data_IF_433998724440
#
_entry.id   IF_433998724440
#
_cell.length_a   1.000
_cell.length_b   1.000
_cell.length_c   1.000
_cell.angle_alpha   90.00
_cell.angle_beta   90.00
_cell.angle_gamma   90.00
#
_symmetry.space_group_name_H-M   'P 1'
#
loop_
_entity.id
_entity.type
_entity.pdbx_description
1 polymer ?
#
# COMPACT_ATOMS: atom_id res chain seq x y z
N UNK A 1 25.47 2.64 -15.62
CA UNK A 1 24.34 3.46 -16.16
C UNK A 1 23.03 3.45 -15.43
N UNK A 2 22.91 4.18 -14.80
CA UNK A 2 21.72 4.39 -13.62
C UNK A 2 20.24 4.13 -14.16
N UNK A 3 19.67 3.13 -13.50
CA UNK A 3 18.61 2.66 -14.27
C UNK A 3 17.25 3.09 -13.89
N UNK A 4 17.32 4.01 -13.20
CA UNK A 4 15.93 4.81 -13.12
C UNK A 4 16.56 6.46 -12.88
N UNK A 5 16.55 7.06 -14.11
CA UNK A 5 17.01 8.45 -14.08
C UNK A 5 16.48 9.53 -13.60
N UNK A 6 14.80 8.83 -13.99
CA UNK A 6 13.87 10.08 -13.21
C UNK A 6 13.33 10.16 -11.83
N UNK A 7 14.13 8.90 -11.02
CA UNK A 7 14.09 8.71 -9.79
C UNK A 7 14.98 8.87 -9.84
N UNK A 8 14.77 10.49 -8.79
CA UNK A 8 15.66 11.42 -7.40
C UNK A 8 14.76 11.31 -6.09
N UNK A 9 16.18 11.87 -5.33
CA UNK A 9 15.34 11.65 -3.67
C UNK A 9 14.50 13.28 -3.92
N UNK A 10 14.58 14.15 -4.09
CA UNK A 10 14.04 15.17 -4.08
C UNK A 10 12.44 14.86 -4.84
N UNK A 11 12.37 14.13 -6.18
CA UNK A 11 11.12 13.71 -6.26
C UNK A 11 10.40 12.30 -5.25
N UNK A 12 10.96 11.68 -4.75
CA UNK A 12 10.52 11.08 -3.41
C UNK A 12 10.23 11.75 -2.56
N UNK A 13 10.96 12.35 -2.11
CA UNK A 13 10.63 13.24 -0.77
C UNK A 13 9.28 14.52 -1.06
N UNK A 14 9.36 15.10 -2.06
CA UNK A 14 8.19 15.45 -2.57
C UNK A 14 6.89 14.78 -2.55
N UNK A 15 6.88 13.74 -3.17
CA UNK A 15 5.46 12.34 -3.52
C UNK A 15 5.12 12.37 -1.76
N UNK A 16 6.33 11.73 -1.38
CA UNK A 16 5.96 11.12 0.14
C UNK A 16 5.31 12.44 0.73
N UNK A 17 5.50 13.43 1.12
CA UNK A 17 4.56 14.91 1.41
C UNK A 17 3.51 15.04 1.10
N UNK A 18 3.30 14.88 -0.29
CA UNK A 18 2.33 14.42 -0.81
C UNK A 18 1.06 13.41 -0.83
N UNK A 19 1.70 12.25 -0.64
CA UNK A 19 1.14 11.12 -0.05
C UNK A 19 0.45 11.48 1.67
N UNK A 20 1.20 12.05 2.60
CA UNK A 20 1.08 12.01 3.94
C UNK A 20 -0.27 13.31 4.52
N UNK A 21 -0.36 14.22 2.68
CA UNK A 21 -1.43 15.52 2.98
C UNK A 21 -2.41 14.64 2.21
N UNK A 22 -2.54 13.99 1.04
CA UNK A 22 -3.81 12.90 0.64
C UNK A 22 -4.14 11.58 1.22
N UNK A 23 -3.25 10.91 1.96
CA UNK A 23 -3.21 9.97 2.16
C UNK A 23 -2.95 8.54 1.59
N UNK A 24 -2.80 8.77 -0.09
CA UNK A 24 -2.74 7.72 -1.02
C UNK A 24 -1.27 8.59 -1.57
N UNK A 25 -0.88 7.56 -2.23
CA UNK A 25 0.47 8.03 -3.22
C UNK A 25 0.15 8.01 -4.76
N UNK A 26 0.76 9.03 -5.54
CA UNK A 26 1.12 8.67 -7.21
C UNK A 26 2.18 8.98 -7.45
N UNK A 27 2.43 8.19 -8.75
CA UNK A 27 4.07 7.98 -9.10
C UNK A 27 3.65 7.60 -10.92
N UNK A 28 3.61 8.73 -11.27
CA UNK A 28 3.36 8.30 -13.03
C UNK A 28 4.70 8.71 -13.85
N UNK A 29 4.57 8.20 -15.03
CA UNK A 29 5.78 8.67 -16.30
C UNK A 29 7.55 8.58 -15.90
N UNK A 30 7.54 7.93 -14.61
CA UNK A 30 9.17 7.95 -13.93
C UNK A 30 9.85 6.14 -14.49
N UNK A 31 8.88 5.18 -14.38
CA UNK A 31 9.62 4.14 -15.14
C UNK A 31 9.51 3.43 -16.16
N UNK A 32 8.27 4.01 -16.94
CA UNK A 32 8.01 3.50 -18.07
C UNK A 32 6.89 4.85 -18.24
N UNK A 33 6.76 5.45 -19.83
CA UNK A 33 6.35 6.42 -20.29
C UNK A 33 4.53 5.56 -20.52
N UNK A 34 3.94 6.49 -19.66
CA UNK A 34 2.43 6.93 -20.33
C UNK A 34 1.98 5.49 -19.05
N UNK A 35 2.77 5.49 -18.20
CA UNK A 35 2.25 4.48 -17.10
C UNK A 35 2.41 4.67 -15.65
N UNK A 36 1.64 4.37 -14.88
CA UNK A 36 2.16 4.60 -13.39
C UNK A 36 1.38 3.68 -12.31
N UNK A 37 1.47 4.10 -11.09
CA UNK A 37 1.07 3.50 -9.99
C UNK A 37 0.30 4.55 -9.29
N UNK A 38 -0.95 3.94 -8.53
CA UNK A 38 -2.01 5.03 -7.48
C UNK A 38 -1.31 3.93 -6.41
N UNK A 39 -1.46 4.51 -4.64
CA UNK A 39 -1.08 3.41 -3.81
C UNK A 39 -2.20 4.41 -2.57
N UNK A 40 -2.57 3.26 -1.81
CA UNK A 40 -2.59 3.18 -0.12
C UNK A 40 -1.86 2.74 0.78
N UNK A 41 -1.29 3.39 1.61
CA UNK A 41 -0.76 2.82 2.80
C UNK A 41 -1.61 1.79 3.91
N UNK A 42 -1.14 0.41 4.30
CA UNK A 42 -1.46 -0.32 5.50
C UNK A 42 -0.52 0.01 6.33
N UNK A 43 -1.32 0.50 7.45
CA UNK A 43 -0.63 1.43 9.18
C UNK A 43 -0.86 0.36 9.74
N UNK A 44 -0.42 0.18 10.77
CA UNK A 44 -0.55 -1.25 12.11
C UNK A 44 -1.28 0.19 13.00
N UNK A 45 -1.44 -0.24 13.97
CA UNK A 45 -2.36 0.41 15.43
C UNK A 45 -1.43 1.56 15.92
N UNK A 46 0.04 1.49 15.47
CA UNK A 46 0.94 2.80 15.97
C UNK A 46 1.23 3.66 15.00
N UNK A 47 0.46 3.35 13.84
CA UNK A 47 0.59 4.29 12.77
C UNK A 47 1.89 4.30 11.37
N UNK A 48 2.36 3.26 11.50
CA UNK A 48 3.73 2.89 11.18
C UNK A 48 3.28 1.84 9.49
N UNK A 49 3.42 1.88 8.25
CA UNK A 49 2.76 1.53 7.61
C UNK A 49 3.82 0.16 7.46
N UNK A 50 3.13 -0.97 7.11
CA UNK A 50 3.42 -2.48 7.04
C UNK A 50 2.93 -3.07 5.87
N UNK A 51 2.49 -2.22 5.01
CA UNK A 51 2.35 -2.86 3.30
C UNK A 51 1.63 -1.43 2.95
N UNK A 52 1.48 -1.95 1.29
CA UNK A 52 0.60 -0.68 0.41
C UNK A 52 -0.50 -1.60 -0.29
N UNK A 53 -1.30 -1.36 -0.46
CA UNK A 53 -2.42 -0.81 -1.95
C UNK A 53 -1.79 -1.01 -2.74
N UNK A 54 -1.90 -1.38 -4.13
CA UNK A 54 -1.47 -0.18 -5.40
C UNK A 54 -2.18 -0.89 -6.48
N UNK A 55 -2.51 0.11 -7.48
CA UNK A 55 -2.96 -0.51 -8.42
C UNK A 55 -2.10 0.27 -9.73
N UNK A 56 -1.42 -0.21 -10.57
CA UNK A 56 -0.51 0.05 -11.55
C UNK A 56 -1.54 0.35 -12.95
N UNK A 57 -1.18 1.61 -14.09
CA UNK A 57 -2.11 2.00 -15.01
C UNK A 57 -1.75 2.47 -15.70
N UNK A 58 -2.42 2.48 -17.17
CA UNK A 58 -2.18 4.21 -17.88
C UNK A 58 -2.25 5.10 -16.93
N UNK A 59 -1.18 6.48 -17.39
CA UNK A 59 -1.32 7.53 -16.37
C UNK A 59 -2.38 8.64 -17.00
N UNK A 60 -3.24 8.23 -18.21
CA UNK A 60 -4.56 9.07 -18.17
C UNK A 60 -5.69 8.21 -17.68
N UNK A 61 -5.58 7.33 -17.07
CA UNK A 61 -6.79 6.36 -16.31
C UNK A 61 -6.79 6.74 -15.29
N UNK A 62 -5.55 7.17 -14.35
CA UNK A 62 -5.34 7.03 -12.93
C UNK A 62 -5.59 8.41 -13.13
N UNK A 63 -4.99 9.59 -14.17
CA UNK A 63 -5.44 10.91 -13.55
C UNK A 63 -6.89 11.31 -14.10
N UNK A 64 -7.42 10.73 -14.77
CA UNK A 64 -9.23 10.68 -15.03
C UNK A 64 -9.85 10.69 -13.54
N UNK A 65 -9.26 9.61 -12.92
CA UNK A 65 -10.05 9.25 -12.04
C UNK A 65 -8.95 8.94 -10.30
N UNK A 66 -8.31 10.18 -10.30
CA UNK A 66 -7.36 9.93 -9.39
C UNK A 66 -8.03 10.26 -8.10
N UNK A 67 -9.02 11.21 -7.65
CA UNK A 67 -9.36 11.37 -6.26
C UNK A 67 -10.87 10.10 -6.19
N UNK A 68 -11.39 9.41 -6.78
CA UNK A 68 -12.27 8.45 -7.05
C UNK A 68 -11.93 7.10 -6.82
N UNK A 69 -9.89 6.62 -7.34
CA UNK A 69 -9.42 5.65 -7.00
C UNK A 69 -8.89 5.47 -5.81
N UNK A 70 -8.18 6.67 -5.14
CA UNK A 70 -8.05 7.13 -4.22
C UNK A 70 -8.74 6.66 -3.25
N UNK A 71 -10.18 7.48 -2.87
CA UNK A 71 -10.93 7.10 -1.79
C UNK A 71 -10.76 5.91 -2.05
N UNK A 72 -11.44 5.03 -2.98
CA UNK A 72 -11.46 3.49 -3.12
C UNK A 72 -10.05 2.46 -2.15
N UNK A 73 -8.90 2.76 -3.04
CA UNK A 73 -8.48 2.23 -2.34
C UNK A 73 -7.54 2.37 -0.76
N UNK A 74 -8.12 3.72 -0.36
CA UNK A 74 -7.77 4.02 1.15
C UNK A 74 -8.93 3.58 2.06
N UNK A 75 -10.17 3.17 1.26
CA UNK A 75 -11.48 2.03 1.92
C UNK A 75 -11.25 1.05 2.13
N UNK A 76 -10.10 0.20 0.97
CA UNK A 76 -9.55 -1.60 0.65
C UNK A 76 -8.77 -1.33 1.68
N UNK A 77 -7.99 -0.14 2.01
CA UNK A 77 -6.39 -0.68 2.88
C UNK A 77 -6.78 -0.55 4.06
N UNK A 78 -7.99 0.42 4.25
CA UNK A 78 -8.49 0.54 5.96
C UNK A 78 -8.62 -0.93 6.14
N UNK A 79 -9.39 -2.15 5.20
CA UNK A 79 -9.93 -3.04 5.54
C UNK A 79 -9.23 -4.14 6.02
N UNK A 80 -8.16 -4.11 5.42
CA UNK A 80 -6.44 -4.56 5.73
C UNK A 80 -5.83 -4.43 6.69
N UNK A 81 -6.06 -3.06 7.31
CA UNK A 81 -5.21 -2.29 8.59
C UNK A 81 -6.23 -3.45 9.54
N UNK A 82 -7.39 -3.28 9.67
CA UNK A 82 -8.53 -3.88 10.57
C UNK A 82 -7.55 -5.22 10.51
N UNK A 83 -8.14 -6.17 9.50
CA UNK A 83 -7.35 -7.42 9.69
C UNK A 83 -6.28 -8.13 10.27
N UNK A 84 -5.25 -7.22 9.92
CA UNK A 84 -3.75 -7.00 10.16
C UNK A 84 -3.56 -7.13 11.81
N UNK A 85 -4.25 -5.68 12.19
CA UNK A 85 -4.22 -5.80 13.72
C UNK A 85 -5.09 -6.89 14.54
N UNK A 86 -6.33 -7.35 13.92
CA UNK A 86 -6.39 -8.84 14.47
C UNK A 86 -5.85 -9.71 14.39
N UNK A 87 -4.87 -10.13 13.64
CA UNK A 87 -3.92 -11.15 13.15
C UNK A 87 -3.11 -10.77 14.19
N UNK A 88 -2.05 -9.81 14.34
CA UNK A 88 -0.70 -9.31 15.01
C UNK A 88 -1.22 -9.16 16.72
N UNK A 89 -2.76 -9.42 16.96
CA UNK A 89 -2.63 -9.07 18.69
C UNK A 89 -2.33 -10.68 19.19
N UNK A 90 -1.75 -10.27 20.62
CA UNK A 90 -0.75 -11.21 20.94
C UNK A 90 -1.67 -12.70 20.94
N UNK A 91 -2.54 -12.64 21.59
CA UNK A 91 -3.51 -13.84 21.64
C UNK A 91 -4.26 -14.55 20.20
N UNK A 92 -3.97 -13.91 18.75
CA UNK A 92 -4.28 -14.49 17.83
C UNK A 92 -3.20 -15.22 17.60
N UNK A 93 -1.69 -14.99 17.79
CA UNK A 93 -0.53 -15.64 17.42
C UNK A 93 -0.13 -16.84 18.19
N UNK A 94 -0.47 -17.20 19.14
CA UNK A 94 -1.08 -18.36 20.21
C UNK A 94 -1.77 -19.35 19.54
N UNK A 95 -2.81 -18.89 19.17
CA UNK A 95 -4.17 -19.20 18.35
C UNK A 95 -4.03 -19.95 17.19
N UNK A 96 -3.27 -19.31 16.28
CA UNK A 96 -2.80 -20.05 14.96
C UNK A 96 -1.65 -20.79 15.09
N UNK A 97 -0.75 -21.34 16.25
CA UNK A 97 0.30 -21.91 16.52
C UNK A 97 -0.16 -23.23 16.91
N UNK A 98 -1.34 -22.90 17.88
CA UNK A 98 -1.65 -24.38 18.20
C UNK A 98 -2.88 -24.86 17.27
N UNK A 99 -3.60 -24.23 16.19
CA UNK A 99 -3.92 -24.96 15.26
C UNK A 99 -3.31 -25.29 14.24
N UNK A 100 -1.64 -24.58 14.01
CA UNK A 100 -0.81 -25.22 12.83
C UNK A 100 -0.22 -26.57 13.55
N UNK A 101 -0.37 -26.47 15.09
CA UNK A 101 0.32 -27.68 15.66
C UNK A 101 -0.48 -29.07 16.03
N UNK A 102 -1.88 -28.88 15.31
CA UNK A 102 -2.57 -30.10 15.21
C UNK A 102 -2.29 -31.11 14.63
N UNK A 103 -1.81 -32.31 14.66
CA UNK A 103 -1.60 -33.42 13.33
C UNK A 103 -2.78 -33.36 12.74
N UNK A 104 -2.97 -33.43 11.01
CA UNK A 104 -4.02 -34.26 10.17
C UNK A 104 -3.95 -35.76 11.13
N UNK A 105 -4.81 -35.70 11.95
CA UNK A 105 -5.49 -37.38 12.48
C UNK A 105 -6.40 -37.72 12.02
N UNK A 106 -5.95 -39.28 10.99
CA UNK A 106 -6.96 -39.87 10.90
C UNK A 106 -8.43 -40.24 11.01
#
# INVERSE_FOLDING_TARGET
MQRYPRITAELLHERVAEARDKGYAVLLDVVVERMGGIAAPILDPQGRPVGALSIAALNDRILSRESAMGHALMHEAMQCQVRWAEATRPASRTAHRLRAAKPAGN
#
